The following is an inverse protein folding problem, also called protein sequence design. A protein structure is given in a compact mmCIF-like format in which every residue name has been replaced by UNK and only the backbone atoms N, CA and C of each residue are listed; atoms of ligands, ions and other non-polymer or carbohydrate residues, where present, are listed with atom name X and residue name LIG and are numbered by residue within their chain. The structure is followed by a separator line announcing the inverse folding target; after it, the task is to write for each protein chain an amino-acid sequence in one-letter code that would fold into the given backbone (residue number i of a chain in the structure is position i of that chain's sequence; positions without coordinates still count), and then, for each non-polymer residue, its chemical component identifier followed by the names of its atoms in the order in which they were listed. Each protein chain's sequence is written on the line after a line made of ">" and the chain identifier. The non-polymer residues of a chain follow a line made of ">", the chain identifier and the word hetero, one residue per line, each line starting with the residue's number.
data_IF_634908694077
#
_entry.id   IF_634908694077
#
_cell.length_a   1.000
_cell.length_b   1.000
_cell.length_c   1.000
_cell.angle_alpha   90.00
_cell.angle_beta   90.00
_cell.angle_gamma   90.00
#
_symmetry.space_group_name_H-M   'P 1'
#
loop_
_entity.id
_entity.type
_entity.pdbx_description
1 polymer ?
#
# COMPACT_ATOMS: atom_id res chain seq x y z
N UNK A 1 -5.32 9.29 12.20
CA UNK A 1 -5.67 9.30 10.71
C UNK A 1 -6.44 7.42 10.24
N UNK A 2 -7.33 7.34 9.82
CA UNK A 2 -8.25 6.69 9.46
C UNK A 2 -7.32 5.76 8.14
N UNK A 3 -6.79 4.42 8.13
CA UNK A 3 -6.02 3.95 7.62
C UNK A 3 -6.76 3.37 6.38
N UNK A 4 -8.23 2.97 6.64
CA UNK A 4 -9.01 2.30 5.35
C UNK A 4 -10.36 3.56 5.52
N UNK A 5 -10.61 3.60 4.39
CA UNK A 5 -11.73 4.48 4.09
C UNK A 5 -12.70 3.42 2.80
N UNK A 6 -13.84 3.46 3.26
CA UNK A 6 -15.37 2.28 3.24
C UNK A 6 -16.33 3.50 2.63
N UNK A 7 -16.49 3.34 1.61
CA UNK A 7 -17.68 3.96 0.82
C UNK A 7 -18.62 2.77 0.47
N UNK A 8 -19.51 2.82 1.03
CA UNK A 8 -20.82 1.65 0.53
C UNK A 8 -21.37 1.93 -0.27
N UNK A 9 -21.94 0.78 -0.97
CA UNK A 9 -22.88 0.67 -2.17
C UNK A 9 -24.06 -0.10 -2.08
N UNK A 10 -25.10 -0.03 -2.71
CA UNK A 10 -25.83 -0.81 -2.66
C UNK A 10 -25.85 -2.44 -3.66
N UNK A 11 -25.26 -2.60 -4.27
CA UNK A 11 -24.73 -3.02 -4.94
C UNK A 11 -24.06 -4.66 -4.00
N UNK A 12 -23.87 -5.87 -4.42
CA UNK A 12 -23.08 -6.84 -3.87
C UNK A 12 -21.52 -6.96 -4.30
N UNK A 13 -21.18 -5.78 -5.26
CA UNK A 13 -19.57 -5.81 -5.61
C UNK A 13 -19.15 -4.85 -4.97
N UNK A 14 -18.14 -5.81 -4.43
CA UNK A 14 -17.15 -4.86 -3.45
C UNK A 14 -15.29 -4.63 -4.43
N UNK A 15 -15.12 -3.48 -4.30
CA UNK A 15 -13.73 -3.33 -5.05
C UNK A 15 -12.75 -2.53 -3.90
N UNK A 16 -11.60 -3.52 -4.02
CA UNK A 16 -10.64 -3.14 -3.51
C UNK A 16 -9.44 -2.20 -3.84
N UNK A 17 -9.11 -1.56 -3.02
CA UNK A 17 -7.98 -0.35 -3.69
C UNK A 17 -6.69 -0.21 -2.54
N UNK A 18 -5.79 -1.18 -2.84
CA UNK A 18 -5.22 -1.16 -1.81
C UNK A 18 -3.65 -1.08 -1.81
N UNK A 19 -3.42 0.30 -2.89
CA UNK A 19 -2.24 0.65 -3.55
C UNK A 19 -2.60 2.06 -3.97
N UNK A 20 -3.77 2.61 -3.50
CA UNK A 20 -3.71 4.04 -4.36
C UNK A 20 -3.70 4.93 -3.37
N UNK A 21 -3.27 4.59 -1.73
CA UNK A 21 -2.92 5.34 -0.63
C UNK A 21 -2.02 6.23 -1.28
N UNK A 22 -1.47 7.51 -0.55
CA UNK A 22 -0.41 8.20 -0.49
C UNK A 22 0.32 8.79 0.75
N UNK A 23 -0.32 8.81 1.86
CA UNK A 23 -0.25 8.71 3.42
C UNK A 23 0.75 8.24 3.79
N UNK A 24 2.11 9.10 4.23
CA UNK A 24 2.92 8.35 4.59
C UNK A 24 3.29 9.11 6.28
N UNK A 25 3.41 8.51 7.38
CA UNK A 25 3.98 8.94 8.92
C UNK A 25 5.19 9.57 8.72
N UNK A 26 5.73 10.84 8.97
CA UNK A 26 6.48 11.75 8.93
C UNK A 26 7.95 11.22 9.25
N UNK A 27 7.74 10.44 10.40
CA UNK A 27 9.08 9.22 10.57
C UNK A 27 9.45 8.01 9.56
N UNK A 28 8.30 7.67 8.99
CA UNK A 28 8.89 6.74 7.70
C UNK A 28 9.23 7.71 6.90
N UNK A 29 8.36 8.54 6.36
CA UNK A 29 8.67 9.20 4.92
C UNK A 29 10.07 10.11 5.05
N UNK A 30 11.03 10.17 6.07
CA UNK A 30 11.67 10.70 6.68
C UNK A 30 13.21 9.47 6.26
N UNK A 31 13.30 8.56 6.40
CA UNK A 31 13.66 7.20 6.23
C UNK A 31 14.09 7.04 4.77
N UNK A 32 12.96 7.21 3.67
CA UNK A 32 13.11 6.75 2.51
C UNK A 32 13.82 7.78 1.43
N UNK A 33 15.12 7.31 0.47
CA UNK A 33 16.14 8.00 -0.26
C UNK A 33 15.37 8.65 -0.68
N UNK A 34 15.98 9.17 -1.90
CA UNK A 34 15.06 10.04 -3.02
C UNK A 34 14.24 9.32 -3.94
N UNK A 35 14.79 8.13 -4.09
CA UNK A 35 13.80 6.95 -5.55
C UNK A 35 12.46 6.76 -4.71
N UNK A 36 12.24 6.41 -3.08
CA UNK A 36 11.51 6.23 -2.31
C UNK A 36 10.23 7.23 -2.32
N UNK A 37 10.82 8.40 -1.95
CA UNK A 37 10.16 9.78 -2.00
C UNK A 37 9.35 9.82 -3.19
N UNK A 38 9.53 9.47 -4.14
CA UNK A 38 9.08 9.80 -5.63
C UNK A 38 7.12 8.70 -5.43
N UNK A 39 7.54 7.72 -4.80
CA UNK A 39 6.25 6.79 -4.93
C UNK A 39 5.94 6.56 -5.87
N UNK A 40 7.01 5.98 -6.90
CA UNK A 40 6.57 5.28 -7.86
C UNK A 40 5.91 3.97 -8.20
N UNK A 41 5.40 3.13 -7.28
CA UNK A 41 4.92 2.02 -7.05
C UNK A 41 3.31 2.46 -6.55
N UNK A 42 3.18 3.35 -6.71
CA UNK A 42 1.71 4.21 -6.27
C UNK A 42 0.83 3.86 -7.69
N UNK A 43 -0.67 2.75 -7.28
CA UNK A 43 -1.58 2.79 -8.21
C UNK A 43 -2.14 4.19 -8.30
N UNK A 44 -1.55 5.21 -9.36
CA UNK A 44 -1.89 6.69 -9.32
C UNK A 44 -3.55 6.36 -10.08
N UNK A 45 -4.25 7.08 -9.15
CA UNK A 45 -5.69 7.76 -9.93
C UNK A 45 -6.33 6.47 -9.95
N UNK A 46 -6.00 5.15 -9.78
CA UNK A 46 -7.08 3.94 -9.85
C UNK A 46 -8.30 4.18 -9.24
N UNK A 47 -8.56 4.66 -8.23
CA UNK A 47 -9.81 5.33 -7.51
C UNK A 47 -10.99 5.84 -8.58
N UNK A 48 -9.96 7.22 -9.68
CA UNK A 48 -11.13 7.33 -10.22
C UNK A 48 -11.58 6.76 -11.72
N UNK A 49 -10.57 6.05 -11.88
CA UNK A 49 -10.49 5.16 -12.93
C UNK A 49 -12.43 3.98 -12.83
N UNK A 50 -12.34 4.00 -11.34
CA UNK A 50 -13.56 2.95 -10.93
C UNK A 50 -14.29 3.80 -10.86
N UNK A 51 -14.50 5.56 -10.69
CA UNK A 51 -15.47 5.98 -10.03
C UNK A 51 -16.54 6.19 -11.53
N UNK A 52 -17.79 5.41 -11.02
CA UNK A 52 -18.79 5.68 -12.32
C UNK A 52 -19.13 4.26 -13.07
N UNK A 53 -17.92 3.37 -12.77
CA UNK A 53 -17.73 2.32 -13.59
C UNK A 53 -18.75 1.12 -13.14
N UNK A 54 -18.92 0.85 -11.67
CA UNK A 54 -19.55 -0.36 -11.31
C UNK A 54 -20.73 0.64 -10.55
N UNK A 55 -21.36 1.45 -10.51
CA UNK A 55 -22.46 2.15 -9.84
C UNK A 55 -23.22 1.13 -8.53
N UNK A 56 -23.33 1.50 -7.20
CA UNK A 56 -23.64 1.13 -6.20
C UNK A 56 -22.74 0.10 -5.67
N UNK A 57 -21.33 -0.17 -6.99
CA UNK A 57 -19.80 -1.41 -5.19
C UNK A 57 -19.80 -0.35 -4.15
N UNK A 58 -19.62 -1.04 -3.61
CA UNK A 58 -18.89 -0.68 -1.98
C UNK A 58 -17.14 -0.53 -2.08
N UNK A 59 -16.52 0.40 -2.17
CA UNK A 59 -15.59 0.78 -2.08
C UNK A 59 -14.33 -0.10 -0.95
N UNK A 60 -13.41 -0.44 -0.73
CA UNK A 60 -12.58 -0.17 0.46
C UNK A 60 -11.01 0.00 -0.57
N UNK A 61 -10.99 1.11 0.03
CA UNK A 61 -9.50 1.81 0.11
C UNK A 61 -8.40 1.67 1.21
N UNK A 62 -7.31 1.23 1.01
CA UNK A 62 -6.00 2.05 1.68
C UNK A 62 -5.87 3.75 1.91
N UNK A 63 -5.65 4.23 2.50
CA UNK A 63 -5.12 5.57 2.54
C UNK A 63 -3.78 6.02 2.78
N UNK A 64 -3.27 4.98 3.14
CA UNK A 64 -1.30 4.49 3.44
C UNK A 64 -0.82 4.28 2.33
N UNK A 65 0.13 4.59 2.35
CA UNK A 65 0.94 4.14 0.82
C UNK A 65 1.56 2.91 1.00
N UNK A 66 1.93 1.70 -0.09
CA UNK A 66 2.32 0.50 0.40
C UNK A 66 3.60 0.45 0.67
N UNK A 67 4.60 1.30 1.10
CA UNK A 67 5.89 1.53 1.33
C UNK A 67 5.60 1.50 3.09
N UNK A 68 5.17 1.88 3.52
CA UNK A 68 4.44 1.88 5.44
C UNK A 68 4.22 0.37 5.11
N UNK A 69 3.15 -0.24 4.40
CA UNK A 69 3.09 -1.83 4.83
C UNK A 69 2.35 -1.99 3.35
N UNK A 70 2.36 -3.56 2.78
CA UNK A 70 1.95 -3.52 1.75
C UNK A 70 0.37 -4.10 2.03
N UNK A 71 -0.84 -3.61 1.92
CA UNK A 71 -2.43 -3.67 2.19
C UNK A 71 -2.75 -5.28 1.17
N UNK A 72 -2.21 -5.57 0.48
CA UNK A 72 -2.08 -6.67 -0.19
C UNK A 72 -1.15 -8.06 -0.01
N UNK A 73 -0.88 -8.02 1.16
CA UNK A 73 0.26 -9.21 1.58
C UNK A 73 -0.53 -9.54 2.87
N UNK A 74 -0.35 -10.88 3.07
CA UNK A 74 -0.70 -11.20 4.59
C UNK A 74 0.44 -11.20 5.51
N UNK A 75 -0.10 -10.52 6.86
CA UNK A 75 0.94 -10.53 7.71
C UNK A 75 2.23 -11.58 7.75
N UNK A 76 2.18 -12.72 7.23
CA UNK A 76 3.58 -13.43 6.89
C UNK A 76 4.28 -13.13 5.82
N UNK A 77 3.89 -12.33 5.45
CA UNK A 77 4.70 -11.99 4.12
C UNK A 77 4.98 -12.80 3.32
N UNK A 78 3.77 -13.89 3.05
CA UNK A 78 3.49 -14.67 1.85
C UNK A 78 3.76 -14.34 0.65
N UNK A 79 4.71 -14.63 -0.41
CA UNK A 79 3.63 -14.43 -1.78
C UNK A 79 2.69 -15.04 -2.27
N UNK A 80 1.87 -14.23 -2.89
CA UNK A 80 0.68 -14.72 -3.90
C UNK A 80 1.39 -15.90 -5.06
N UNK A 81 2.62 -15.25 -5.53
CA UNK A 81 3.22 -15.38 -6.92
C UNK A 81 4.48 -15.57 -6.65
N UNK A 82 4.81 -16.80 -6.10
CA UNK A 82 6.06 -17.27 -5.80
C UNK A 82 6.78 -17.57 -6.97
N UNK A 83 8.05 -16.98 -6.91
CA UNK A 83 8.78 -16.58 -8.71
C UNK A 83 9.30 -15.74 -9.38
N UNK A 84 7.74 -14.53 -8.98
CA UNK A 84 7.59 -13.34 -10.06
C UNK A 84 8.24 -12.17 -9.29
N UNK A 85 8.43 -10.87 -9.95
CA UNK A 85 8.77 -9.98 -9.73
C UNK A 85 8.02 -9.14 -8.59
N UNK A 86 7.92 -9.31 -7.36
CA UNK A 86 6.86 -9.18 -6.14
C UNK A 86 7.32 -8.54 -5.24
N UNK A 87 6.84 -7.24 -4.46
CA UNK A 87 7.80 -6.25 -3.20
C UNK A 87 6.96 -7.09 -2.03
N UNK A 88 7.51 -7.03 -1.16
CA UNK A 88 7.44 -8.15 0.17
C UNK A 88 5.88 -7.16 0.85
N UNK A 89 6.26 -7.41 2.22
CA UNK A 89 4.80 -7.24 2.92
C UNK A 89 5.36 -5.50 3.71
N UNK A 90 6.79 -5.21 3.81
CA UNK A 90 7.08 -3.96 4.05
C UNK A 90 7.93 -3.42 2.83
N UNK A 91 8.07 -3.07 1.29
CA UNK A 91 8.82 -3.51 0.17
C UNK A 91 10.37 -2.60 0.73
N UNK A 92 11.69 -3.03 0.56
CA UNK A 92 12.84 -3.00 0.68
C UNK A 92 12.93 -2.14 -0.56
N UNK A 93 12.53 -2.52 -2.04
CA UNK A 93 12.93 -1.77 -3.47
C UNK A 93 11.62 -1.63 -3.90
N UNK A 94 11.99 -1.01 -4.82
CA UNK A 94 10.46 -0.03 -6.27
C UNK A 94 10.65 -2.09 -6.62
N UNK A 95 9.49 -1.76 -7.72
CA UNK A 95 9.38 -2.57 -9.21
C UNK A 95 10.60 -2.77 -9.66
N UNK A 96 11.41 -2.43 -9.92
CA UNK A 96 12.82 -2.05 -10.75
C UNK A 96 13.50 -2.75 -10.14
N UNK A 97 13.42 -3.14 -8.59
CA UNK A 97 14.24 -3.61 -7.92
C UNK A 97 15.44 -2.68 -7.22
N UNK A 98 15.46 -1.52 -7.28
CA UNK A 98 16.26 -0.27 -6.65
C UNK A 98 15.85 -0.17 -5.01
N UNK A 99 16.84 -0.03 -4.67
CA UNK A 99 16.57 0.45 -3.05
C UNK A 99 15.71 1.80 -2.83
N UNK A 100 14.64 1.31 -2.03
CA UNK A 100 14.18 2.90 -1.29
C UNK A 100 14.16 3.42 -0.35
N UNK A 101 14.96 2.72 0.57
CA UNK A 101 15.21 3.52 2.06
C UNK A 101 16.42 3.78 2.56
N UNK A 102 16.47 4.90 2.53
CA UNK A 102 18.01 5.33 2.90
C UNK A 102 18.37 4.73 4.76
N UNK A 103 17.22 4.17 5.52
CA UNK A 103 17.65 3.64 7.00
C UNK A 103 16.45 2.44 6.40
N UNK A 104 16.87 1.16 6.43
CA UNK A 104 15.67 -0.29 5.87
C UNK A 104 15.07 -0.19 7.70
N UNK A 105 13.80 -0.06 7.47
CA UNK A 105 12.38 -0.55 9.22
C UNK A 105 13.31 -1.70 9.74
N UNK A 106 13.58 -1.92 10.70
CA UNK A 106 13.70 -2.96 11.71
C UNK A 106 12.63 -3.78 11.75
N UNK A 107 12.98 -5.00 12.59
CA UNK A 107 11.71 -6.24 12.69
C UNK A 107 10.84 -5.66 13.71
N UNK A 108 11.25 -4.69 14.92
CA UNK A 108 10.55 -3.64 15.69
C UNK A 108 9.08 -2.90 14.82
N UNK A 109 9.87 -2.45 13.79
CA UNK A 109 9.27 -1.17 13.59
C UNK A 109 7.99 -1.92 12.60
N UNK A 110 8.43 -3.06 12.04
CA UNK A 110 7.75 -3.79 10.79
C UNK A 110 6.28 -4.00 11.98
N UNK A 111 6.72 -4.89 13.13
CA UNK A 111 6.02 -5.33 14.08
C UNK A 111 5.22 -3.77 14.41
N UNK A 112 5.37 -3.20 14.40
CA UNK A 112 4.24 -2.01 15.08
C UNK A 112 3.69 -1.67 13.88
N UNK A 113 4.14 -1.56 12.62
CA UNK A 113 3.15 -1.16 11.08
C UNK A 113 1.78 -2.06 11.52
N UNK A 114 2.20 -3.48 11.58
CA UNK A 114 1.45 -4.70 11.68
C UNK A 114 0.34 -4.23 12.52
N UNK A 115 0.64 -4.21 13.44
CA UNK A 115 -0.31 -3.15 14.31
C UNK A 115 -1.50 -2.15 14.50
N UNK A 116 -0.78 -1.34 13.43
CA UNK A 116 -1.11 0.35 13.35
C UNK A 116 -2.26 0.41 12.28
N UNK A 117 -1.86 -0.86 11.20
CA UNK A 117 -1.77 -0.70 9.69
C UNK A 117 -2.67 -2.21 9.55
#
# INVERSE_FOLDING_TARGET
>A
MNPVEVVRGDSPVILGLPHTGTWLPDEIRARLNARGQVLADTDWHIERLYDGLLPGATTVRATFHRYVIDANRGPDDASLYPGQNTTGLVPLTDFDGEPIWEVEPTAEEIADRKARF
#
